data_IF_245394543357
#
_entry.id   IF_245394543357
#
_cell.length_a   1.000
_cell.length_b   1.000
_cell.length_c   1.000
_cell.angle_alpha   90.00
_cell.angle_beta   90.00
_cell.angle_gamma   90.00
#
_symmetry.space_group_name_H-M   'P 1'
#
loop_
_entity.id
_entity.type
_entity.pdbx_description
1 polymer ?
#
# COMPACT_ATOMS: atom_id res chain seq x y z
N UNK A 1 -3.32 2.91 -18.88
CA UNK A 1 -2.38 2.52 -18.78
C UNK A 1 -1.02 2.11 -20.03
N UNK A 2 -1.94 2.07 -20.71
CA UNK A 2 -1.00 1.58 -22.01
C UNK A 2 -0.25 2.50 -22.68
N UNK A 3 -0.97 3.71 -22.92
CA UNK A 3 -0.44 4.70 -23.96
C UNK A 3 0.66 5.77 -22.45
N UNK A 4 -0.10 5.37 -21.30
CA UNK A 4 1.36 6.11 -20.21
C UNK A 4 2.45 5.78 -20.11
N UNK A 5 2.58 4.04 -20.62
CA UNK A 5 3.81 3.32 -20.47
C UNK A 5 4.63 3.29 -21.74
N UNK A 6 3.88 3.18 -22.61
CA UNK A 6 4.69 3.80 -23.88
C UNK A 6 5.01 4.93 -24.32
N UNK A 7 4.35 6.07 -23.64
CA UNK A 7 4.99 7.20 -23.22
C UNK A 7 6.45 7.16 -22.12
N UNK A 8 6.34 6.30 -21.44
CA UNK A 8 7.54 6.10 -20.74
C UNK A 8 9.24 5.47 -20.87
N UNK A 9 8.59 4.38 -22.00
CA UNK A 9 9.21 3.75 -23.06
C UNK A 9 10.04 4.84 -23.85
N UNK A 10 8.85 5.81 -24.94
CA UNK A 10 9.69 6.52 -25.22
C UNK A 10 10.30 7.97 -24.68
N UNK A 11 10.17 7.93 -23.84
CA UNK A 11 11.02 9.14 -22.99
C UNK A 11 12.48 8.74 -22.34
N UNK A 12 12.37 7.84 -22.02
CA UNK A 12 13.66 6.77 -21.33
C UNK A 12 13.90 6.47 -21.95
N UNK A 13 13.89 5.74 -23.35
CA UNK A 13 14.39 4.97 -24.27
C UNK A 13 14.75 3.95 -23.86
N UNK A 14 14.19 2.92 -23.01
CA UNK A 14 14.56 1.77 -22.62
C UNK A 14 12.71 0.53 -22.19
N UNK A 15 12.90 -0.24 -22.32
CA UNK A 15 11.29 -1.00 -22.38
C UNK A 15 11.10 -1.49 -20.67
N UNK A 16 10.03 -2.29 -20.71
CA UNK A 16 9.60 -2.48 -18.68
C UNK A 16 10.35 -3.42 -18.50
N UNK A 17 10.98 -3.45 -17.24
CA UNK A 17 12.04 -4.75 -16.89
C UNK A 17 13.99 -3.99 -17.35
N UNK A 18 14.01 -2.79 -17.58
CA UNK A 18 15.04 -2.15 -17.95
C UNK A 18 15.50 -0.97 -17.17
N UNK A 19 16.93 -0.38 -17.29
CA UNK A 19 17.39 0.44 -16.31
C UNK A 19 17.98 1.34 -17.46
N UNK A 20 17.57 2.65 -17.41
CA UNK A 20 18.29 3.75 -17.85
C UNK A 20 19.88 3.58 -18.07
N UNK A 21 20.59 4.32 -18.90
CA UNK A 21 22.23 4.16 -19.40
C UNK A 21 23.09 4.88 -18.35
N UNK A 22 22.09 5.67 -17.13
CA UNK A 22 22.95 6.35 -16.51
C UNK A 22 22.56 5.44 -14.96
N UNK A 23 22.35 4.33 -15.08
CA UNK A 23 21.62 3.86 -13.73
C UNK A 23 21.02 4.55 -13.07
N UNK A 24 20.16 5.14 -13.19
CA UNK A 24 19.64 6.48 -12.74
C UNK A 24 17.69 5.81 -12.02
N UNK A 25 17.04 5.28 -13.40
CA UNK A 25 15.59 4.53 -12.90
C UNK A 25 15.22 3.43 -13.69
N UNK A 26 14.98 2.28 -12.74
CA UNK A 26 14.66 1.38 -13.48
C UNK A 26 12.66 1.61 -14.03
N UNK A 27 12.63 0.69 -15.43
CA UNK A 27 11.51 1.42 -15.54
C UNK A 27 10.68 0.27 -15.64
N UNK A 28 9.31 -0.32 -14.35
CA UNK A 28 8.55 -1.43 -14.91
C UNK A 28 7.30 -1.40 -14.80
N UNK A 29 6.56 -2.54 -15.38
CA UNK A 29 4.79 -2.64 -15.88
C UNK A 29 4.48 -3.24 -14.62
N UNK A 30 3.37 -3.16 -14.13
CA UNK A 30 2.48 -4.04 -13.07
C UNK A 30 1.36 -3.89 -13.58
N UNK A 31 0.65 -5.33 -13.09
CA UNK A 31 -0.49 -5.75 -13.27
C UNK A 31 -1.91 -4.86 -12.44
N UNK A 32 -2.90 -4.36 -12.68
CA UNK A 32 -4.22 -3.31 -12.03
C UNK A 32 -3.79 -4.10 -10.77
N UNK A 33 -3.57 -2.58 -10.16
CA UNK A 33 -3.90 -2.11 -8.52
C UNK A 33 -5.28 -2.60 -8.12
N UNK A 34 -6.46 -2.87 -8.67
CA UNK A 34 -7.60 -2.67 -8.45
C UNK A 34 -7.92 -1.06 -8.32
N UNK A 35 -7.09 -0.29 -8.21
CA UNK A 35 -7.84 0.90 -8.05
C UNK A 35 -7.92 2.13 -10.19
N UNK A 36 -9.01 1.14 -10.73
CA UNK A 36 -9.35 1.64 -12.13
C UNK A 36 -9.95 3.03 -12.26
N UNK A 37 -10.48 3.35 -11.01
CA UNK A 37 -10.97 4.65 -11.32
C UNK A 37 -10.02 5.86 -10.76
N UNK A 38 -8.85 5.72 -10.42
CA UNK A 38 -7.45 6.49 -10.51
C UNK A 38 -6.83 6.35 -11.11
N UNK A 39 -6.49 5.31 -12.38
CA UNK A 39 -5.72 5.34 -13.32
C UNK A 39 -5.68 6.16 -14.87
N UNK A 40 -4.50 6.15 -15.18
CA UNK A 40 -3.23 5.07 -15.04
C UNK A 40 -2.40 6.36 -13.66
N UNK A 41 -2.08 5.01 -12.95
CA UNK A 41 -1.49 4.80 -11.93
C UNK A 41 0.17 5.13 -12.23
N UNK A 42 1.07 5.92 -11.62
CA UNK A 42 2.89 6.02 -11.25
C UNK A 42 3.47 5.49 -10.50
N UNK A 43 3.75 4.94 -10.14
CA UNK A 43 4.87 5.07 -8.83
C UNK A 43 6.03 5.36 -9.03
N UNK A 44 6.79 5.99 -8.32
CA UNK A 44 8.44 6.40 -8.29
C UNK A 44 8.65 6.42 -6.86
N UNK A 45 9.74 6.01 -6.50
CA UNK A 45 10.44 5.59 -5.14
C UNK A 45 8.91 5.31 -4.04
N UNK A 46 8.41 5.02 -4.08
CA UNK A 46 7.18 5.22 -3.28
C UNK A 46 6.10 5.84 -3.17
N UNK A 47 6.56 6.66 -4.29
CA UNK A 47 5.16 7.98 -4.19
C UNK A 47 4.43 7.89 -5.34
N UNK A 48 3.27 8.15 -5.31
CA UNK A 48 2.02 7.48 -6.56
C UNK A 48 1.11 8.41 -6.76
N UNK A 49 1.33 8.60 -8.29
CA UNK A 49 0.62 10.07 -9.13
C UNK A 49 -0.48 9.11 -9.13
N UNK A 50 -1.53 9.63 -9.50
CA UNK A 50 -3.00 9.27 -9.78
C UNK A 50 -3.43 9.87 -10.90
N UNK A 51 -4.58 9.57 -11.89
CA UNK A 51 -4.86 10.01 -12.86
C UNK A 51 -3.97 10.94 -14.22
N UNK A 52 -2.74 9.93 -14.18
CA UNK A 52 -1.55 10.61 -14.79
C UNK A 52 -1.63 10.63 -16.27
N UNK A 53 -1.47 11.95 -16.87
CA UNK A 53 -1.31 12.28 -18.43
C UNK A 53 -0.08 12.46 -19.06
N UNK A 54 -0.31 12.32 -20.28
CA UNK A 54 0.57 12.25 -21.05
C UNK A 54 2.19 13.74 -20.78
N UNK A 55 1.65 14.44 -20.18
CA UNK A 55 2.58 15.95 -20.23
C UNK A 55 2.98 15.94 -18.97
N UNK A 56 2.84 15.22 -18.08
CA UNK A 56 2.99 15.22 -16.41
C UNK A 56 4.14 13.80 -16.46
N UNK A 57 4.40 13.21 -17.63
CA UNK A 57 5.49 12.20 -17.41
C UNK A 57 6.92 12.75 -17.89
N UNK A 58 7.22 13.69 -18.11
CA UNK A 58 8.52 14.37 -18.04
C UNK A 58 8.95 15.00 -17.00
N UNK A 59 7.57 15.20 -16.00
CA UNK A 59 7.55 16.20 -14.91
C UNK A 59 8.16 14.90 -13.68
N UNK A 60 7.21 13.74 -13.97
CA UNK A 60 7.68 12.57 -13.10
C UNK A 60 9.10 12.00 -13.12
N UNK A 61 9.54 12.21 -14.63
CA UNK A 61 10.71 11.89 -14.45
C UNK A 61 12.38 12.24 -13.77
N UNK A 62 11.49 13.91 -13.77
CA UNK A 62 12.44 14.85 -13.59
C UNK A 62 12.66 14.67 -12.21
N UNK A 63 11.07 14.47 -11.32
CA UNK A 63 11.57 14.31 -9.85
C UNK A 63 12.32 13.69 -9.49
N UNK A 64 11.69 12.27 -10.37
CA UNK A 64 12.49 10.80 -9.58
C UNK A 64 13.84 11.37 -9.58
N UNK A 65 14.87 11.85 -10.75
CA UNK A 65 16.06 11.62 -11.35
C UNK A 65 16.44 12.64 -9.81
N UNK A 66 16.04 13.77 -9.39
CA UNK A 66 16.32 14.90 -8.70
C UNK A 66 15.84 14.38 -6.80
N UNK A 67 15.67 13.34 -6.97
CA UNK A 67 14.60 13.13 -5.40
C UNK A 67 13.69 14.16 -4.79
N UNK A 68 13.18 14.93 -6.07
CA UNK A 68 11.90 15.65 -5.54
C UNK A 68 10.80 15.44 -5.59
N UNK A 69 10.14 15.30 -4.53
CA UNK A 69 8.92 14.56 -4.70
C UNK A 69 8.26 15.81 -4.00
N UNK A 70 7.42 16.87 -4.52
CA UNK A 70 6.27 18.11 -4.31
C UNK A 70 5.33 17.57 -3.28
N UNK A 71 6.24 17.47 -1.57
CA UNK A 71 5.20 17.31 -0.89
C UNK A 71 4.41 18.79 -0.39
N UNK A 72 3.56 18.76 -1.75
CA UNK A 72 2.33 20.29 -1.44
C UNK A 72 1.43 19.83 -2.43
N UNK A 73 0.88 19.05 -2.56
CA UNK A 73 -0.42 18.95 -3.25
C UNK A 73 -1.06 17.82 -2.51
N UNK A 74 -2.24 18.53 -1.48
CA UNK A 74 -3.03 17.54 -0.72
C UNK A 74 -2.95 15.94 -0.74
N UNK A 75 -2.18 16.19 0.49
CA UNK A 75 -2.59 14.74 1.30
C UNK A 75 -3.88 13.44 0.93
N UNK A 76 -4.86 14.16 -0.16
CA UNK A 76 -5.87 13.61 -0.30
C UNK A 76 -6.00 12.55 -1.91
N UNK A 77 -4.95 13.24 -2.59
CA UNK A 77 -4.30 13.12 -3.97
C UNK A 77 -3.51 11.86 -4.02
N UNK A 78 -3.21 11.25 -2.68
CA UNK A 78 -2.31 10.22 -3.19
C UNK A 78 -2.64 8.97 -2.73
N UNK A 79 -4.07 8.89 -2.25
CA UNK A 79 -4.57 7.93 -1.92
C UNK A 79 -5.70 7.08 -2.57
N UNK A 80 -5.59 5.81 -2.56
CA UNK A 80 -6.48 4.84 -3.26
C UNK A 80 -6.90 3.74 -2.98
N UNK A 81 -7.70 3.54 -3.12
CA UNK A 81 -8.82 2.03 -2.61
C UNK A 81 -7.65 0.51 -3.05
N UNK A 82 -7.62 -0.12 -1.96
CA UNK A 82 -7.21 -1.24 -1.93
C UNK A 82 -8.35 -2.61 -1.79
N UNK A 83 -8.22 -3.38 -2.16
CA UNK A 83 -8.35 -5.07 -2.00
C UNK A 83 -8.36 -5.62 -1.00
N UNK A 84 -8.10 -5.95 0.31
CA UNK A 84 -7.50 -6.83 0.97
C UNK A 84 -7.90 -7.79 1.65
N UNK A 85 -7.27 -9.15 1.92
CA UNK A 85 -7.14 -10.34 2.06
C UNK A 85 -6.66 -10.78 2.66
N UNK A 86 -7.16 -11.81 3.68
CA UNK A 86 -5.60 -12.73 4.34
C UNK A 86 -4.55 -13.20 3.60
N UNK A 87 -3.25 -13.63 3.69
CA UNK A 87 -2.21 -14.02 3.04
C UNK A 87 -2.58 -15.43 3.76
N UNK A 88 -3.02 -16.05 4.47
CA UNK A 88 -3.06 -17.65 4.62
C UNK A 88 -4.95 -17.94 4.23
N UNK A 89 -5.23 -17.46 4.07
CA UNK A 89 -6.64 -18.38 3.95
C UNK A 89 -7.27 -17.74 2.44
N UNK A 90 -6.85 -16.42 2.05
CA UNK A 90 -7.68 -15.71 0.96
C UNK A 90 -8.89 -15.10 1.00
N UNK A 91 -9.36 -15.29 2.39
CA UNK A 91 -10.60 -14.50 2.15
C UNK A 91 -10.33 -13.06 2.40
N UNK A 92 -11.26 -12.35 1.70
CA UNK A 92 -11.40 -10.65 2.02
C UNK A 92 -11.29 -10.61 3.10
N UNK A 93 -10.84 -9.39 3.39
CA UNK A 93 -10.54 -8.16 4.95
C UNK A 93 -11.48 -7.40 5.07
N UNK A 94 -12.44 -7.19 3.70
CA UNK A 94 -13.16 -5.74 3.32
C UNK A 94 -14.44 -6.44 4.08
N UNK A 95 -14.57 -4.88 5.10
CA UNK A 95 -15.68 -4.99 5.93
C UNK A 95 -16.67 -3.61 5.34
N UNK A 96 -17.34 -4.24 4.14
CA UNK A 96 -18.32 -3.77 3.65
C UNK A 96 -19.57 -3.21 4.35
N UNK A 97 -19.98 -3.17 5.95
CA UNK A 97 -20.93 -2.85 6.35
C UNK A 97 -20.55 -1.70 7.60
N UNK A 98 -19.00 -1.22 7.63
CA UNK A 98 -18.27 -0.03 8.02
C UNK A 98 -17.21 0.58 6.78
N UNK A 99 -17.44 1.85 6.89
CA UNK A 99 -16.87 2.62 5.71
C UNK A 99 -15.68 3.71 6.41
N UNK A 100 -14.65 3.58 5.92
CA UNK A 100 -13.97 4.92 6.76
C UNK A 100 -13.00 5.42 5.22
N UNK A 101 -13.48 7.04 5.41
CA UNK A 101 -13.54 7.98 3.95
C UNK A 101 -13.71 7.16 3.11
N UNK A 102 -15.63 6.66 3.06
CA UNK A 102 -16.24 7.06 1.94
C UNK A 102 -15.91 5.49 1.11
N UNK A 103 -15.13 4.46 2.01
CA UNK A 103 -14.67 3.34 1.90
C UNK A 103 -15.00 2.46 2.44
N UNK A 104 -14.87 0.72 2.33
CA UNK A 104 -15.13 -0.28 3.24
C UNK A 104 -13.89 -0.60 3.84
N UNK A 105 -13.81 -0.51 5.48
CA UNK A 105 -12.69 -0.68 5.96
C UNK A 105 -12.24 -2.04 6.12
N UNK A 106 -10.84 -2.32 6.30
CA UNK A 106 -10.23 -3.37 6.33
C UNK A 106 -10.24 -3.77 7.82
N UNK A 107 -10.92 -4.82 8.27
CA UNK A 107 -11.68 -5.50 9.41
C UNK A 107 -10.40 -7.04 10.22
N UNK A 108 -9.53 -6.57 11.14
CA UNK A 108 -8.58 -7.06 11.40
C UNK A 108 -8.96 -7.60 12.76
N UNK A 109 -8.70 -9.20 13.34
CA UNK A 109 -8.48 -8.97 14.79
C UNK A 109 -7.52 -8.79 15.20
N UNK A 110 -7.10 -8.45 16.78
CA UNK A 110 -6.32 -8.26 17.36
C UNK A 110 -5.87 -8.82 19.10
N UNK A 111 -4.85 -8.20 19.61
CA UNK A 111 -4.49 -8.95 20.76
C UNK A 111 -3.92 -7.53 21.33
N UNK A 112 -3.54 -7.21 22.40
CA UNK A 112 -2.44 -6.36 22.94
C UNK A 112 -2.50 -6.86 24.34
N UNK A 113 -1.92 -7.28 24.95
CA UNK A 113 -1.70 -8.08 25.70
C UNK A 113 -2.92 -9.49 26.07
N UNK A 114 -3.63 -9.54 27.27
CA UNK A 114 -4.74 -10.33 27.53
C UNK A 114 -5.89 -9.35 27.09
N UNK A 115 -5.31 -8.56 26.66
CA UNK A 115 -7.08 -7.58 25.68
C UNK A 115 -7.35 -8.46 24.45
N UNK A 116 -8.16 -9.21 24.03
CA UNK A 116 -8.72 -9.37 22.24
C UNK A 116 -9.40 -8.10 21.74
N UNK A 117 -9.80 -8.05 20.68
CA UNK A 117 -10.37 -6.51 19.78
C UNK A 117 -10.54 -7.01 18.37
N UNK A 118 -11.02 -5.58 18.10
CA UNK A 118 -10.52 -5.70 16.01
C UNK A 118 -10.48 -4.09 16.11
N UNK A 119 -9.33 -3.99 15.25
CA UNK A 119 -9.35 -2.83 14.50
C UNK A 119 -10.02 -2.66 13.26
N UNK A 120 -10.52 -1.58 12.91
CA UNK A 120 -10.90 -1.07 11.25
C UNK A 120 -9.67 -0.49 10.83
N UNK A 121 -9.11 -0.68 9.65
CA UNK A 121 -7.98 0.29 8.95
C UNK A 121 -8.94 0.86 7.85
N UNK A 122 -8.28 2.12 7.41
CA UNK A 122 -8.40 2.57 6.23
C UNK A 122 -8.00 1.72 5.21
N UNK A 123 -9.16 1.21 3.71
CA UNK A 123 -8.56 0.81 2.85
C UNK A 123 -7.76 1.30 1.73
N UNK A 124 -7.99 2.47 2.28
CA UNK A 124 -7.36 3.71 1.28
C UNK A 124 -5.50 3.73 1.83
N UNK A 125 -4.40 3.60 0.50
CA UNK A 125 -3.25 3.54 0.89
C UNK A 125 -3.15 4.92 0.93
N UNK A 126 -1.79 4.95 1.72
CA UNK A 126 -1.22 6.85 2.32
C UNK A 126 -3.06 7.22 3.24
N UNK A 127 -3.78 6.57 3.57
CA UNK A 127 -4.49 6.88 4.39
C UNK A 127 -4.15 5.63 6.27
N UNK A 128 -3.89 6.30 7.43
CA UNK A 128 -3.53 5.61 7.95
C UNK A 128 -4.32 5.82 9.46
N UNK A 129 -5.52 5.95 9.27
CA UNK A 129 -6.75 6.13 10.11
C UNK A 129 -6.80 4.60 10.65
N UNK A 130 -6.61 3.99 11.78
CA UNK A 130 -7.07 2.91 12.85
C UNK A 130 -8.48 2.90 13.81
N UNK A 131 -8.86 2.21 13.74
CA UNK A 131 -9.92 2.34 14.78
C UNK A 131 -10.08 0.81 15.52
N UNK A 132 -9.65 1.10 16.52
CA UNK A 132 -9.65 -0.47 17.29
C UNK A 132 -10.95 -0.24 18.60
N UNK A 133 -11.58 -1.18 18.57
CA UNK A 133 -12.55 -1.66 19.59
C UNK A 133 -12.44 -3.49 20.10
N UNK A 134 -11.98 -3.32 21.55
CA UNK A 134 -12.32 -1.95 22.40
C UNK A 134 -10.42 -1.09 22.34
N UNK A 135 -10.70 0.38 22.57
CA UNK A 135 -9.57 0.68 22.34
C UNK A 135 -8.23 0.55 23.28
N UNK A 136 -7.15 0.45 22.43
CA UNK A 136 -6.07 0.19 23.21
C UNK A 136 -5.30 1.41 23.73
N UNK A 137 -3.93 1.25 25.22
CA UNK A 137 -3.34 1.85 25.15
C UNK A 137 -2.34 2.63 23.55
N UNK A 138 -1.95 3.82 23.72
CA UNK A 138 -1.33 4.84 22.96
C UNK A 138 0.35 3.94 23.26
N UNK A 139 0.44 3.94 22.06
CA UNK A 139 2.05 2.62 21.79
C UNK A 139 2.39 1.32 22.21
N UNK A 140 0.60 1.09 22.07
CA UNK A 140 1.05 -0.28 22.19
C UNK A 140 1.33 -1.53 21.04
N UNK A 141 2.28 -2.07 21.21
CA UNK A 141 2.66 -3.26 20.58
C UNK A 141 1.22 -4.32 20.64
N UNK A 142 0.33 -4.43 19.13
CA UNK A 142 -0.38 -5.25 18.58
C UNK A 142 -0.50 -6.11 17.72
N UNK A 143 -0.82 -7.22 18.14
CA UNK A 143 -0.72 -8.61 17.43
C UNK A 143 -1.96 -8.37 16.62
N UNK A 144 -1.75 -8.75 15.23
CA UNK A 144 -2.45 -8.89 14.27
C UNK A 144 -3.58 -10.31 13.62
N UNK A 145 -4.42 -10.62 13.49
CA UNK A 145 -5.16 -12.05 12.83
C UNK A 145 -6.06 -11.76 12.41
N UNK A 146 -6.20 -12.80 11.48
CA UNK A 146 -7.37 -13.06 10.25
C UNK A 146 -8.68 -13.11 11.03
N UNK A 147 -9.69 -12.35 11.06
CA UNK A 147 -11.04 -12.79 11.95
C UNK A 147 -11.54 -14.05 11.23
N UNK A 148 -10.95 -14.74 10.18
CA UNK A 148 -11.71 -15.41 9.30
C UNK A 148 -11.13 -17.12 9.84
N UNK A 149 -9.53 -16.78 10.00
CA UNK A 149 -9.31 -18.28 10.19
C UNK A 149 -8.05 -17.94 11.39
N UNK A 150 -7.96 -17.05 12.33
CA UNK A 150 -7.01 -17.06 13.70
C UNK A 150 -5.58 -16.86 13.35
N UNK A 151 -5.47 -17.20 11.91
CA UNK A 151 -3.63 -16.82 11.31
C UNK A 151 -3.44 -15.39 12.05
N UNK A 152 -1.59 -15.15 11.99
CA UNK A 152 -1.44 -14.41 12.36
C UNK A 152 -1.15 -13.23 10.69
N UNK A 153 -0.85 -12.52 11.10
CA UNK A 153 -0.14 -11.66 9.86
C UNK A 153 1.51 -11.55 9.97
N UNK A 154 2.11 -12.69 9.96
CA UNK A 154 3.81 -12.59 10.01
C UNK A 154 4.54 -12.00 8.97
N UNK A 155 5.43 -10.79 9.53
CA UNK A 155 6.63 -10.48 8.53
C UNK A 155 7.66 -10.36 8.52
N UNK A 156 8.38 -10.43 7.68
CA UNK A 156 9.98 -10.43 7.32
C UNK A 156 10.58 -8.79 7.42
N UNK A 157 9.80 -7.72 7.21
CA UNK A 157 9.75 -6.27 7.35
C UNK A 157 9.46 -5.86 8.58
N UNK A 158 10.70 -4.85 9.41
CA UNK A 158 10.46 -4.12 10.17
C UNK A 158 9.77 -2.88 9.39
N UNK A 159 8.92 -1.74 9.99
CA UNK A 159 8.88 -0.54 10.17
C UNK A 159 9.62 0.47 10.24
N UNK A 160 10.04 1.23 9.13
CA UNK A 160 10.84 2.29 8.66
C UNK A 160 10.90 3.52 9.87
N UNK A 161 9.76 3.69 9.75
CA UNK A 161 9.50 4.62 10.65
C UNK A 161 10.00 4.57 12.30
N UNK A 162 9.88 3.08 12.94
CA UNK A 162 9.34 3.09 14.50
C UNK A 162 10.43 1.65 14.95
N UNK A 163 10.64 0.55 13.94
CA UNK A 163 11.87 -0.43 14.28
C UNK A 163 10.25 -1.58 14.31
N UNK A 164 9.37 -1.07 14.46
CA UNK A 164 8.66 -2.24 14.82
C UNK A 164 8.24 -3.30 14.32
N UNK A 165 7.69 -4.87 14.19
CA UNK A 165 6.94 -5.56 13.53
C UNK A 165 5.77 -4.79 12.94
N UNK A 166 6.14 -5.41 11.32
CA UNK A 166 5.09 -5.37 10.41
C UNK A 166 3.57 -6.09 10.17
N UNK A 167 2.76 -6.33 9.54
CA UNK A 167 1.70 -7.39 9.29
C UNK A 167 1.53 -6.79 7.97
N UNK A 168 1.83 -8.70 7.52
CA UNK A 168 1.58 -8.53 6.00
C UNK A 168 0.20 -8.86 5.36
N UNK A 169 -0.26 -8.42 4.36
CA UNK A 169 -2.20 -8.86 3.81
C UNK A 169 -1.42 -8.83 2.56
N UNK A 170 -2.54 -9.26 1.89
CA UNK A 170 -2.39 -9.68 0.62
C UNK A 170 -3.07 -8.66 -0.09
N UNK A 171 -3.20 -8.16 -1.22
CA UNK A 171 -3.71 -7.38 -1.78
C UNK A 171 -4.14 -7.50 -3.20
N UNK A 172 -5.15 -7.20 -3.90
CA UNK A 172 -5.80 -7.54 -5.08
C UNK A 172 -5.70 -9.18 -5.74
N UNK A 173 -6.07 -10.23 -4.95
CA UNK A 173 -5.77 -11.76 -4.96
C UNK A 173 -4.45 -11.99 -5.03
N UNK A 174 -3.77 -11.54 -4.43
CA UNK A 174 -2.19 -12.39 -4.09
C UNK A 174 -1.05 -11.33 -4.98
N UNK A 175 -1.83 -10.61 -5.90
CA UNK A 175 -0.75 -9.40 -6.92
C UNK A 175 0.20 -8.62 -5.84
N UNK A 176 0.27 -8.66 -4.71
CA UNK A 176 0.61 -7.99 -3.78
C UNK A 176 0.94 -8.17 -2.55
N UNK A 177 1.69 -7.39 -1.72
CA UNK A 177 1.87 -7.53 0.03
C UNK A 177 1.41 -6.00 0.27
N UNK A 178 0.41 -5.90 1.23
CA UNK A 178 0.13 -4.34 2.29
C UNK A 178 0.66 -4.97 3.38
N UNK A 179 2.10 -4.18 3.57
CA UNK A 179 2.11 -4.25 5.32
C UNK A 179 2.00 -3.10 6.15
N UNK A 180 1.84 -3.29 7.30
CA UNK A 180 0.56 -2.14 7.95
C UNK A 180 1.56 -2.61 9.39
N UNK A 181 2.40 -1.41 9.60
CA UNK A 181 2.70 -1.29 11.25
C UNK A 181 1.87 -1.70 12.28
N UNK A 182 2.41 -2.87 12.92
CA UNK A 182 1.34 -3.27 14.73
C UNK A 182 1.67 -1.95 15.39
N UNK A 183 2.71 -1.07 15.67
CA UNK A 183 2.06 -0.38 16.74
C UNK A 183 0.77 0.82 16.32
N UNK A 184 0.22 0.68 17.67
CA UNK A 184 -1.49 1.47 17.24
C UNK A 184 -0.76 3.10 16.65
N UNK A 185 -0.17 4.07 16.92
CA UNK A 185 0.04 4.81 16.44
C UNK A 185 0.95 5.46 15.48
N UNK A 186 1.58 4.55 15.18
CA UNK A 186 2.35 4.09 14.59
C UNK A 186 2.22 4.42 12.48
N UNK A 187 2.48 5.53 11.79
CA UNK A 187 1.85 5.39 10.55
C UNK A 187 2.72 4.30 9.31
N UNK A 188 3.47 3.54 9.73
CA UNK A 188 4.40 2.59 8.85
C UNK A 188 3.30 1.63 7.69
N UNK A 189 3.17 1.91 6.96
CA UNK A 189 2.34 1.40 5.46
C UNK A 189 3.28 1.41 4.68
N UNK A 190 3.92 0.03 3.74
CA UNK A 190 4.64 -0.49 2.61
C UNK A 190 3.90 -1.08 1.42
N UNK A 191 3.56 -0.97 0.52
CA UNK A 191 3.09 -2.00 -0.36
C UNK A 191 3.90 -2.15 -1.76
N UNK A 192 4.36 -3.41 -1.40
CA UNK A 192 5.29 -4.13 -2.36
C UNK A 192 4.39 -4.87 -3.53
N UNK A 193 4.15 -4.47 -4.81
CA UNK A 193 3.32 -5.16 -5.60
C UNK A 193 4.16 -5.84 -6.46
N UNK A 194 5.34 -6.75 -6.44
CA UNK A 194 6.01 -7.45 -6.79
C UNK A 194 6.19 -8.53 -5.97
N UNK A 195 6.41 -8.43 -4.96
CA UNK A 195 5.83 -9.70 -3.50
C UNK A 195 4.60 -10.82 -3.72
N UNK A 196 4.65 -11.53 -4.41
CA UNK A 196 3.94 -12.50 -4.15
C UNK A 196 4.04 -12.98 -2.69
N UNK A 197 3.09 -13.59 -2.17
CA UNK A 197 2.51 -14.24 -1.02
C UNK A 197 2.79 -15.63 -1.07
N UNK A 198 4.39 -15.88 -0.63
CA UNK A 198 4.75 -17.58 -0.38
C UNK A 198 4.16 -18.23 0.50
N UNK A 199 3.23 -19.06 -0.31
CA UNK A 199 2.35 -20.25 0.33
C UNK A 199 3.72 -20.55 1.34
#
# INVERSE_FOLDING_TARGET
GQAIAEEFKRELNIEPGETTADNEITFETVNCLGACALGPIVVSDGHYSANVNKREIRQIIQQTKDGTYESGKDSTQNTFPLEVSCSQCGRSLMDHGNHLHGHPAVLISVSAGDQNGRVRISSLYGNFTKIYEPDVPANAAVKFFCPHCGSGFPSSTRCIECGDPMADMSVNGKDGVLSICTLKECNGQVLDLNKTTID
#
